data_IF_202150652166
#
_entry.id   IF_202150652166
#
_cell.length_a   1.000
_cell.length_b   1.000
_cell.length_c   1.000
_cell.angle_alpha   90.00
_cell.angle_beta   90.00
_cell.angle_gamma   90.00
#
_symmetry.space_group_name_H-M   'P 1'
#
loop_
_entity.id
_entity.type
_entity.pdbx_description
1 polymer ?
#
# COMPACT_ATOMS: atom_id res chain seq x y z
N UNK A 1 -12.99 -5.67 13.84
CA UNK A 1 -11.44 -5.81 13.24
C UNK A 1 -10.50 -4.83 13.59
N UNK A 2 -9.24 -4.67 13.90
CA UNK A 2 -8.43 -3.34 14.11
C UNK A 2 -7.47 -4.23 13.54
N UNK A 3 -7.02 -5.35 12.94
CA UNK A 3 -6.25 -5.60 12.35
C UNK A 3 -6.58 -6.43 10.96
N UNK A 4 -5.78 -6.04 10.22
CA UNK A 4 -6.18 -7.21 8.63
C UNK A 4 -5.18 -8.43 8.34
N UNK A 5 -5.15 -9.31 8.07
CA UNK A 5 -4.09 -10.15 7.82
C UNK A 5 -4.98 -11.85 6.90
N UNK A 6 -3.74 -11.84 5.85
CA UNK A 6 -4.35 -12.13 4.93
C UNK A 6 -3.58 -13.20 4.35
N UNK A 7 -2.99 -14.70 4.07
CA UNK A 7 -1.82 -15.33 3.68
C UNK A 7 -1.76 -15.42 2.17
N UNK A 8 -0.86 -15.13 1.38
CA UNK A 8 -0.63 -15.37 -0.13
C UNK A 8 -1.28 -16.08 -0.96
N UNK A 9 -0.95 -17.30 0.11
CA UNK A 9 -1.68 -18.59 -0.24
C UNK A 9 -3.05 -18.18 -0.41
N UNK A 10 -4.00 -17.59 0.02
CA UNK A 10 -5.18 -17.27 -0.40
C UNK A 10 -5.67 -17.25 -1.44
N UNK A 11 -6.78 -17.40 -2.17
CA UNK A 11 -7.03 -17.11 -3.59
C UNK A 11 -7.85 -15.51 -3.17
N UNK A 12 -8.11 -14.66 -4.04
CA UNK A 12 -8.72 -13.84 -4.82
C UNK A 12 -10.12 -13.82 -4.08
N UNK A 13 -11.45 -13.18 -3.65
CA UNK A 13 -12.53 -13.07 -3.15
C UNK A 13 -12.78 -13.15 -4.26
N UNK A 14 -14.31 -13.70 -4.66
CA UNK A 14 -15.25 -14.16 -6.20
C UNK A 14 -16.66 -13.05 -5.58
N UNK A 15 -17.47 -12.93 -6.29
CA UNK A 15 -18.97 -12.65 -6.25
C UNK A 15 -19.16 -11.48 -5.27
N UNK A 16 -18.29 -10.97 -4.63
CA UNK A 16 -18.91 -9.80 -4.04
C UNK A 16 -18.92 -8.35 -5.17
N UNK A 17 -19.91 -7.37 -4.68
CA UNK A 17 -20.21 -6.37 -4.76
C UNK A 17 -18.91 -5.23 -4.67
N UNK A 18 -19.15 -4.49 -5.47
CA UNK A 18 -17.99 -2.84 -5.46
C UNK A 18 -17.79 -2.68 -3.81
N UNK A 19 -19.21 -2.52 -3.53
CA UNK A 19 -19.19 -1.82 -1.84
C UNK A 19 -19.12 -2.87 -0.95
N UNK A 20 -18.76 -3.84 -1.04
CA UNK A 20 -18.74 -5.01 -0.01
C UNK A 20 -17.09 -5.10 -0.25
N UNK A 21 -16.83 -5.02 -1.46
CA UNK A 21 -15.22 -5.00 -1.74
C UNK A 21 -14.31 -3.49 -1.08
N UNK A 22 -14.88 -2.42 -1.05
CA UNK A 22 -14.26 -1.12 -0.82
C UNK A 22 -15.08 -0.66 0.73
N UNK A 23 -16.45 -0.72 0.98
CA UNK A 23 -17.04 -0.39 2.37
C UNK A 23 -16.75 -1.24 3.53
N UNK A 24 -16.70 -2.62 3.30
CA UNK A 24 -16.29 -3.86 3.95
C UNK A 24 -15.31 -3.36 5.26
N UNK A 25 -15.46 -4.30 6.28
CA UNK A 25 -15.08 -4.62 7.33
C UNK A 25 -13.46 -4.22 6.60
N UNK A 26 -13.00 -4.63 5.90
CA UNK A 26 -11.41 -4.17 5.26
C UNK A 26 -11.06 -3.10 4.87
N UNK A 27 -12.04 -2.48 4.98
CA UNK A 27 -11.95 -0.96 4.05
C UNK A 27 -11.34 -0.85 2.81
N UNK A 28 -11.45 -1.88 2.16
CA UNK A 28 -10.49 -2.21 0.74
C UNK A 28 -9.35 -2.67 0.52
N UNK A 29 -9.01 -2.50 1.92
CA UNK A 29 -7.14 -3.33 2.37
C UNK A 29 -6.92 -4.91 1.69
N UNK A 30 -8.00 -5.50 1.57
CA UNK A 30 -7.74 -6.69 1.02
C UNK A 30 -7.77 -6.21 -0.06
N UNK A 31 -8.91 -5.67 -0.87
CA UNK A 31 -9.05 -5.37 -2.65
C UNK A 31 -7.57 -5.17 -3.26
N UNK A 32 -7.04 -3.87 -2.41
CA UNK A 32 -5.91 -3.72 -2.70
C UNK A 32 -4.63 -4.39 -2.92
N UNK A 33 -4.61 -5.19 -2.13
CA UNK A 33 -3.83 -6.13 -2.35
C UNK A 33 -3.72 -7.08 -2.83
N UNK A 34 -4.83 -7.96 -2.96
CA UNK A 34 -5.62 -8.73 -4.49
C UNK A 34 -4.79 -8.01 -5.74
N UNK A 35 -5.14 -6.74 -6.02
CA UNK A 35 -4.73 -6.20 -7.16
C UNK A 35 -3.37 -6.06 -7.28
N UNK A 36 -2.33 -5.47 -6.17
CA UNK A 36 -0.88 -5.79 -6.22
C UNK A 36 -0.92 -7.52 -6.55
N UNK A 37 -1.36 -8.23 -6.36
CA UNK A 37 -0.50 -9.40 -6.75
C UNK A 37 -0.59 -10.07 -7.98
N UNK A 38 -2.40 -9.24 -8.60
CA UNK A 38 -2.87 -9.54 -10.16
C UNK A 38 -1.58 -8.40 -10.95
N UNK A 39 -1.21 -7.43 -10.34
CA UNK A 39 -0.26 -6.81 -11.30
C UNK A 39 1.40 -6.79 -11.06
N UNK A 40 1.57 -7.75 -9.95
CA UNK A 40 2.59 -8.36 -9.81
C UNK A 40 3.29 -9.28 -11.11
N UNK A 41 1.96 -10.30 -11.32
CA UNK A 41 2.20 -10.82 -12.41
C UNK A 41 2.01 -10.73 -13.88
N UNK A 42 1.24 -8.98 -13.50
CA UNK A 42 1.21 -8.28 -15.28
C UNK A 42 2.41 -7.62 -15.60
N UNK A 43 3.24 -7.04 -14.60
CA UNK A 43 4.34 -6.26 -14.43
C UNK A 43 5.62 -6.47 -13.71
N UNK A 44 6.02 -7.37 -13.79
CA UNK A 44 7.25 -8.05 -13.13
C UNK A 44 8.12 -7.05 -12.58
N UNK A 45 8.57 -6.22 -14.00
CA UNK A 45 9.39 -4.86 -13.52
C UNK A 45 8.91 -3.95 -11.98
N UNK A 46 7.52 -3.72 -11.98
CA UNK A 46 6.80 -3.40 -10.94
C UNK A 46 7.16 -4.07 -9.97
N UNK A 47 7.17 -5.21 -9.95
CA UNK A 47 7.10 -6.36 -8.36
C UNK A 47 8.76 -6.13 -8.39
N UNK A 48 9.37 -5.97 -9.04
CA UNK A 48 10.72 -6.27 -8.65
C UNK A 48 11.11 -4.72 -8.40
N UNK A 49 10.79 -3.71 -8.18
CA UNK A 49 11.54 -2.63 -7.99
C UNK A 49 10.56 -2.50 -6.11
N UNK A 50 9.68 -2.97 -5.99
CA UNK A 50 9.02 -2.78 -4.96
C UNK A 50 9.98 -3.76 -4.36
N UNK A 51 10.05 -5.30 -4.45
CA UNK A 51 11.17 -6.43 -3.89
C UNK A 51 12.44 -5.50 -3.59
N UNK A 52 12.95 -4.82 -3.83
CA UNK A 52 14.54 -4.27 -4.33
C UNK A 52 13.82 -3.00 -2.67
N UNK A 53 12.42 -2.76 -2.57
CA UNK A 53 12.68 -1.76 -1.23
C UNK A 53 12.20 -0.46 -1.83
N UNK A 54 11.87 0.01 -3.24
CA UNK A 54 11.52 0.77 -3.83
C UNK A 54 9.94 1.02 -3.21
N UNK A 55 9.37 1.96 -3.68
CA UNK A 55 8.11 2.44 -3.30
C UNK A 55 7.68 3.50 -4.70
N UNK A 56 7.09 2.74 -5.55
CA UNK A 56 6.70 3.16 -6.80
C UNK A 56 5.64 4.08 -6.63
N UNK A 57 5.41 5.19 -7.36
CA UNK A 57 3.88 5.63 -7.69
C UNK A 57 3.32 4.76 -7.83
N UNK A 58 1.64 4.66 -6.99
CA UNK A 58 0.99 3.83 -7.43
C UNK A 58 -0.55 4.42 -8.01
N UNK A 59 -1.50 4.07 -7.19
CA UNK A 59 -2.83 4.95 -7.55
C UNK A 59 -3.16 5.12 -6.41
N UNK A 60 -2.38 4.99 -5.63
CA UNK A 60 -2.75 5.63 -3.63
C UNK A 60 -1.71 6.18 -3.51
N UNK A 61 -1.61 7.47 -2.38
CA UNK A 61 -1.24 7.93 -1.35
C UNK A 61 -0.01 7.17 -0.92
N UNK A 62 1.49 7.72 -1.21
CA UNK A 62 2.85 6.69 -0.60
C UNK A 62 3.64 6.53 -1.16
N UNK A 63 3.32 6.48 -2.75
CA UNK A 63 4.70 6.41 -3.51
C UNK A 63 5.47 7.70 -3.70
N UNK A 64 6.75 7.31 -4.40
CA UNK A 64 7.42 8.34 -4.59
C UNK A 64 8.50 8.13 -5.62
N UNK A 65 8.66 9.45 -6.69
CA UNK A 65 9.35 9.53 -7.98
C UNK A 65 10.73 10.01 -8.09
N UNK A 66 10.99 10.79 -6.52
CA UNK A 66 12.04 11.43 -6.43
C UNK A 66 12.25 12.23 -4.85
N UNK A 67 13.64 12.23 -5.06
CA UNK A 67 13.57 12.81 -3.07
C UNK A 67 13.34 14.14 -3.22
N UNK A 68 12.52 14.78 -1.88
CA UNK A 68 11.80 16.15 -1.78
C UNK A 68 13.04 16.43 -0.28
N UNK A 69 13.11 18.59 -0.44
CA UNK A 69 13.67 18.88 0.57
C UNK A 69 13.66 17.93 1.95
N UNK A 70 12.25 18.25 2.05
CA UNK A 70 11.64 16.99 3.42
C UNK A 70 11.93 16.38 2.93
N UNK A 71 12.98 14.88 3.49
CA UNK A 71 12.54 13.57 3.01
C UNK A 71 11.45 13.05 3.64
N UNK A 72 10.74 13.45 4.74
CA UNK A 72 9.61 12.76 5.05
C UNK A 72 7.89 12.48 4.77
N UNK A 73 7.64 11.86 4.56
CA UNK A 73 5.90 12.19 3.96
C UNK A 73 5.10 11.31 4.99
N UNK A 74 3.99 11.37 4.60
CA UNK A 74 2.78 10.31 4.58
C UNK A 74 2.00 9.73 2.75
N UNK A 75 1.64 8.58 3.64
CA UNK A 75 1.12 7.55 2.92
C UNK A 75 -0.17 7.28 3.47
N UNK A 76 -1.35 6.69 2.72
CA UNK A 76 -2.56 5.47 3.36
C UNK A 76 -2.00 4.03 3.14
N UNK A 77 -2.22 3.51 4.01
CA UNK A 77 -3.14 2.27 4.02
C UNK A 77 -3.13 1.06 3.10
N UNK A 78 -4.04 2.03 1.88
CA UNK A 78 -4.41 1.19 0.61
C UNK A 78 -2.96 0.92 0.13
N UNK A 79 -2.36 1.78 -0.01
CA UNK A 79 -1.32 2.18 -0.70
C UNK A 79 0.13 0.62 -0.02
N UNK A 80 -0.02 0.83 1.30
CA UNK A 80 0.88 -0.25 1.74
C UNK A 80 0.13 -1.98 1.74
N UNK A 81 -0.89 -2.22 1.53
CA UNK A 81 -1.52 -3.28 1.24
C UNK A 81 -1.55 -3.47 -0.48
N UNK A 82 -1.36 -2.79 -1.15
CA UNK A 82 -1.02 -2.99 -2.81
C UNK A 82 0.73 -3.17 -2.81
N UNK A 83 1.56 -2.77 -2.14
CA UNK A 83 2.68 -2.61 -2.07
C UNK A 83 3.26 -3.91 -1.78
N UNK A 84 2.42 -5.27 -0.65
CA UNK A 84 2.66 -5.91 0.42
C UNK A 84 2.22 -6.69 -1.08
N UNK A 85 1.01 -6.77 -1.83
CA UNK A 85 0.83 -7.97 -2.63
C UNK A 85 1.53 -7.75 -4.04
N UNK A 86 2.09 -6.74 -4.73
CA UNK A 86 3.06 -6.62 -5.64
C UNK A 86 4.48 -7.45 -4.96
N UNK A 87 4.90 -7.26 -3.62
CA UNK A 87 5.65 -8.23 -3.46
C UNK A 87 5.52 -9.48 -3.02
N UNK A 88 4.50 -9.93 -3.42
CA UNK A 88 3.98 -11.36 -3.19
C UNK A 88 3.92 -11.86 -1.86
N UNK A 89 3.68 -10.75 -0.82
CA UNK A 89 4.06 -10.96 0.64
C UNK A 89 2.22 -11.35 1.11
N UNK A 90 2.17 -11.76 2.48
CA UNK A 90 0.92 -11.78 3.23
C UNK A 90 0.47 -10.65 3.67
N UNK A 91 -0.73 -10.46 3.21
CA UNK A 91 -1.37 -8.83 3.80
C UNK A 91 -1.36 -9.02 5.22
N UNK A 92 -0.42 -7.88 5.84
CA UNK A 92 -0.31 -7.68 7.26
C UNK A 92 -0.81 -6.35 8.06
N UNK A 93 -1.45 -5.13 7.97
CA UNK A 93 -2.03 -3.84 8.40
C UNK A 93 -2.75 -3.86 9.22
N UNK A 94 -2.33 -3.15 10.55
CA UNK A 94 -3.18 -2.52 11.99
C UNK A 94 -3.40 -1.65 10.95
N UNK A 95 -5.25 -1.08 11.50
CA UNK A 95 -5.81 -0.11 11.08
C UNK A 95 -5.45 1.39 12.10
N UNK A 96 -4.85 0.54 13.42
CA UNK A 96 -4.79 1.52 14.61
C UNK A 96 -2.71 2.36 14.48
N UNK A 97 -2.02 1.68 13.91
CA UNK A 97 -0.88 1.89 13.82
C UNK A 97 -0.37 2.25 12.66
N UNK A 98 0.52 3.18 12.52
CA UNK A 98 1.29 4.10 11.48
C UNK A 98 2.56 2.86 11.41
N UNK A 99 2.50 2.72 10.22
CA UNK A 99 3.84 2.21 9.94
C UNK A 99 4.81 3.17 8.72
N UNK A 100 6.00 3.36 9.12
CA UNK A 100 7.03 3.92 8.26
C UNK A 100 8.04 3.01 7.23
N UNK A 101 8.19 3.53 6.22
CA UNK A 101 8.79 2.54 5.05
C UNK A 101 10.24 3.61 4.46
N UNK A 102 11.35 3.22 4.46
CA UNK A 102 12.34 4.35 3.56
C UNK A 102 12.23 3.83 2.02
N UNK A 103 11.95 4.63 1.15
CA UNK A 103 12.20 4.35 -0.21
C UNK A 103 13.83 3.70 -0.66
N UNK A 104 14.16 2.70 -0.81
CA UNK A 104 15.97 2.83 -1.13
C UNK A 104 16.20 3.31 -2.42
N UNK A 105 15.59 3.65 -3.28
CA UNK A 105 15.99 4.68 -3.92
C UNK A 105 16.26 6.00 -4.14
N UNK A 106 15.26 6.44 -3.22
CA UNK A 106 14.91 7.90 -3.11
C UNK A 106 15.52 8.33 -1.62
N UNK A 107 15.73 7.22 -0.70
CA UNK A 107 15.80 8.02 0.65
C UNK A 107 14.49 8.50 1.08
N UNK A 108 13.48 8.50 0.59
CA UNK A 108 12.23 9.02 1.42
C UNK A 108 11.80 8.34 2.19
N UNK A 109 11.51 8.34 3.48
CA UNK A 109 10.85 8.40 4.32
C UNK A 109 8.92 8.38 4.89
N UNK A 110 8.51 7.49 4.40
CA UNK A 110 6.83 7.18 4.23
C UNK A 110 6.35 6.41 5.18
N UNK A 111 5.72 7.42 6.55
CA UNK A 111 4.60 6.85 7.48
C UNK A 111 3.49 6.57 7.05
N UNK A 112 2.77 5.26 6.90
CA UNK A 112 1.44 4.91 6.15
C UNK A 112 0.53 5.10 7.45
N UNK A 113 -0.36 6.02 7.14
CA UNK A 113 -1.39 5.87 8.34
C UNK A 113 -2.68 5.93 8.23
N UNK A 114 -3.65 5.32 8.97
CA UNK A 114 -5.15 4.75 9.01
C UNK A 114 -5.68 6.74 8.40
N UNK A 115 -5.07 7.28 9.35
CA UNK A 115 -5.71 9.00 9.38
C UNK A 115 -5.59 9.70 8.60
N UNK A 116 -6.16 10.03 7.91
CA UNK A 116 -7.21 10.64 6.06
C UNK A 116 -6.35 12.41 6.23
N UNK A 117 -6.35 12.98 7.61
CA UNK A 117 -5.69 14.41 7.46
C UNK A 117 -4.31 14.43 6.99
N UNK A 118 -3.12 13.52 7.62
CA UNK A 118 -2.09 13.37 7.74
C UNK A 118 -1.76 13.20 6.29
N UNK A 119 -2.29 12.63 5.46
CA UNK A 119 -1.85 12.52 4.06
C UNK A 119 -2.85 13.70 3.04
N UNK A 120 -3.88 13.64 3.03
CA UNK A 120 -4.64 14.79 2.18
C UNK A 120 -4.28 16.03 2.17
N UNK A 121 -3.68 16.58 3.35
CA UNK A 121 -2.97 18.20 3.33
C UNK A 121 -1.85 17.93 3.10
N UNK A 122 -1.12 17.10 2.26
CA UNK A 122 0.38 17.76 1.84
C UNK A 122 0.43 18.62 0.95
N UNK A 123 0.68 19.77 1.53
CA UNK A 123 1.09 20.88 0.25
C UNK A 123 2.15 20.67 -0.56
N UNK A 124 2.62 20.56 -1.25
CA UNK A 124 3.90 20.44 -2.30
C UNK A 124 4.71 21.72 -1.70
N UNK A 125 5.65 20.72 -1.15
CA UNK A 125 7.11 21.59 -0.59
C UNK A 125 7.02 22.58 -1.76
#
# INVERSE_FOLDING_TARGET
MTHIKRPITTPPRTGLTREDLWEGQDRGLIKCWEIGRDRAVKFPELAQRCLAGELPVLGWKGGVSRSLKKNEKFGCLKYLAQWQGLRGEDLDIDLTQERTLTCSSTNMIVTFTPDRAKYVNQEPA
#
